data_IF_251720360772
#
_entry.id   IF_251720360772
#
_cell.length_a   1.000
_cell.length_b   1.000
_cell.length_c   1.000
_cell.angle_alpha   90.00
_cell.angle_beta   90.00
_cell.angle_gamma   90.00
#
_symmetry.space_group_name_H-M   'P 1'
#
loop_
_entity.id
_entity.type
_entity.pdbx_description
1 polymer ?
#
# COMPACT_ATOMS: atom_id res chain seq x y z
N UNK A 1 9.61 -18.22 -0.70
CA UNK A 1 9.88 -17.28 -1.56
C UNK A 1 11.11 -16.41 -1.30
N UNK A 2 11.09 -15.32 -1.87
CA UNK A 2 12.44 -14.13 -1.88
C UNK A 2 13.88 -15.29 -2.31
N UNK A 3 13.82 -15.92 -3.70
CA UNK A 3 14.57 -16.75 -3.89
C UNK A 3 15.03 -16.34 -5.43
N UNK A 4 14.16 -15.05 -5.81
CA UNK A 4 14.97 -14.07 -6.78
C UNK A 4 15.03 -12.66 -6.04
N UNK A 5 15.69 -12.06 -7.05
CA UNK A 5 15.97 -10.55 -6.64
C UNK A 5 15.65 -9.38 -7.74
N UNK A 6 15.50 -8.15 -7.74
CA UNK A 6 14.62 -7.41 -8.74
C UNK A 6 15.81 -6.76 -9.49
N UNK A 7 15.36 -6.98 -10.81
CA UNK A 7 16.11 -6.10 -11.98
C UNK A 7 14.99 -5.21 -12.49
N UNK A 8 15.93 -4.16 -13.05
CA UNK A 8 15.43 -3.37 -13.53
C UNK A 8 15.00 -3.45 -15.06
N UNK A 9 15.83 -4.22 -15.22
CA UNK A 9 15.85 -4.89 -16.89
C UNK A 9 14.92 -5.30 -17.48
N UNK A 10 14.58 -6.95 -16.07
CA UNK A 10 13.41 -7.89 -16.13
C UNK A 10 11.88 -6.99 -16.33
N UNK A 11 12.24 -5.85 -15.53
CA UNK A 11 10.65 -5.47 -15.38
C UNK A 11 10.56 -4.50 -16.70
N UNK A 12 11.33 -4.05 -17.03
CA UNK A 12 10.79 -3.14 -18.54
C UNK A 12 11.34 -4.32 -19.73
N UNK A 13 12.00 -5.47 -19.42
CA UNK A 13 11.38 -6.68 -20.54
C UNK A 13 9.94 -7.05 -20.61
N UNK A 14 9.80 -6.79 -19.35
CA UNK A 14 7.85 -7.72 -19.23
C UNK A 14 7.00 -6.76 -19.20
N UNK A 15 7.58 -5.08 -19.32
CA UNK A 15 6.55 -4.30 -19.66
C UNK A 15 6.23 -4.37 -21.21
N UNK A 16 7.39 -4.15 -21.77
CA UNK A 16 7.68 -4.45 -23.33
C UNK A 16 6.71 -5.24 -23.71
N UNK A 17 6.69 -6.69 -23.18
CA UNK A 17 5.84 -7.56 -23.36
C UNK A 17 4.38 -7.56 -23.44
N UNK A 18 3.85 -7.51 -22.32
CA UNK A 18 2.94 -7.18 -21.80
C UNK A 18 1.95 -6.02 -21.12
N UNK A 19 2.58 -4.95 -21.37
CA UNK A 19 1.92 -3.48 -20.91
C UNK A 19 1.82 -2.75 -22.28
N UNK A 20 3.09 -2.53 -22.86
CA UNK A 20 3.01 -1.50 -23.66
C UNK A 20 2.31 -1.42 -25.05
N UNK A 21 1.44 -0.73 -25.41
CA UNK A 21 0.50 -0.94 -26.55
C UNK A 21 -0.61 -1.44 -26.24
N UNK A 22 -0.68 -2.13 -25.17
CA UNK A 22 -2.00 -2.57 -24.28
C UNK A 22 -3.27 -1.53 -23.79
N UNK A 23 -4.22 -2.06 -24.10
CA UNK A 23 -5.31 -1.29 -23.69
C UNK A 23 -5.81 -1.79 -22.22
N UNK A 24 -6.64 -0.94 -21.68
CA UNK A 24 -7.17 -1.36 -19.67
C UNK A 24 -7.13 -3.02 -19.62
N UNK A 25 -8.26 -3.44 -20.74
CA UNK A 25 -9.47 -4.73 -20.46
C UNK A 25 -8.38 -5.70 -20.87
N UNK A 26 -7.20 -5.56 -21.62
CA UNK A 26 -6.40 -5.82 -22.27
C UNK A 26 -4.79 -6.85 -21.08
N UNK A 27 -5.05 -5.73 -19.93
CA UNK A 27 -4.06 -5.53 -19.13
C UNK A 27 -4.24 -5.95 -17.70
N UNK A 28 -5.55 -5.75 -17.20
CA UNK A 28 -7.00 -6.18 -16.33
C UNK A 28 -7.80 -6.71 -17.01
N UNK A 29 -7.88 -7.92 -17.20
CA UNK A 29 -8.82 -8.80 -17.59
C UNK A 29 -9.87 -9.21 -16.69
N UNK A 30 -9.50 -9.36 -15.66
CA UNK A 30 -10.25 -10.22 -14.42
C UNK A 30 -11.56 -9.25 -14.41
N UNK A 31 -12.79 -10.59 -14.33
CA UNK A 31 -14.15 -10.40 -14.03
C UNK A 31 -14.51 -10.79 -12.69
N UNK A 32 -13.33 -10.78 -12.05
CA UNK A 32 -13.75 -11.57 -10.46
C UNK A 32 -12.52 -11.61 -9.79
N UNK A 33 -12.55 -12.15 -8.29
CA UNK A 33 -11.38 -12.43 -7.73
C UNK A 33 -10.60 -13.67 -8.06
N UNK A 34 -9.57 -13.54 -8.29
CA UNK A 34 -8.56 -15.00 -8.17
C UNK A 34 -8.51 -15.03 -7.05
N UNK A 35 -8.76 -16.63 -7.03
CA UNK A 35 -9.02 -17.09 -5.19
C UNK A 35 -7.58 -17.55 -4.70
N UNK A 36 -6.37 -17.22 -5.81
CA UNK A 36 -4.70 -17.14 -5.33
C UNK A 36 -4.78 -16.03 -4.61
N UNK A 37 -5.67 -14.95 -4.69
CA UNK A 37 -5.00 -13.29 -3.87
C UNK A 37 -6.52 -13.17 -2.84
N UNK A 38 -7.28 -13.93 -2.97
CA UNK A 38 -8.60 -13.88 -2.11
C UNK A 38 -8.51 -14.00 -0.28
N UNK A 39 -8.01 -13.54 0.58
CA UNK A 39 -7.65 -13.25 2.19
C UNK A 39 -8.50 -14.67 2.42
N UNK A 40 -9.53 -15.04 1.89
CA UNK A 40 -10.84 -16.04 2.61
C UNK A 40 -10.21 -17.30 2.33
N UNK A 41 -9.41 -17.25 1.02
CA UNK A 41 -8.66 -18.56 0.89
C UNK A 41 -7.14 -18.78 0.87
N UNK A 42 -6.68 -18.22 0.98
CA UNK A 42 -4.88 -17.79 1.30
C UNK A 42 -5.21 -18.01 2.97
N UNK A 43 -3.96 -18.73 3.42
CA UNK A 43 -4.05 -18.44 5.01
C UNK A 43 -3.13 -17.54 5.54
N UNK A 44 -2.05 -17.49 4.60
CA UNK A 44 -0.71 -16.66 4.70
C UNK A 44 -0.09 -16.56 3.97
N UNK A 45 0.29 -14.77 3.62
CA UNK A 45 1.46 -14.50 3.01
C UNK A 45 2.60 -14.05 3.85
N UNK A 46 3.80 -14.42 3.38
CA UNK A 46 5.11 -14.91 3.82
C UNK A 46 6.37 -13.69 3.13
N UNK A 47 7.06 -13.14 4.31
CA UNK A 47 8.24 -12.47 3.72
C UNK A 47 9.39 -13.38 4.61
N UNK A 48 10.15 -14.20 4.50
CA UNK A 48 11.12 -15.14 4.47
C UNK A 48 12.69 -14.53 4.34
N UNK A 49 13.20 -14.32 5.39
CA UNK A 49 14.87 -15.11 4.96
C UNK A 49 15.16 -15.80 3.73
N UNK A 50 16.14 -15.88 2.89
CA UNK A 50 17.20 -16.42 1.74
C UNK A 50 18.05 -16.73 1.92
N UNK A 51 18.85 -17.21 0.75
CA UNK A 51 19.97 -17.14 0.74
C UNK A 51 20.20 -15.94 -0.27
N UNK A 52 19.35 -15.35 -0.85
CA UNK A 52 19.51 -14.02 -1.72
C UNK A 52 18.96 -13.28 -0.94
N UNK A 53 17.66 -12.95 0.32
CA UNK A 53 17.71 -11.98 0.52
C UNK A 53 17.43 -12.13 2.35
N UNK A 54 18.88 -12.25 2.71
CA UNK A 54 19.00 -12.69 4.25
C UNK A 54 18.31 -11.54 5.28
N UNK A 55 17.88 -10.78 5.08
CA UNK A 55 17.44 -9.51 5.65
C UNK A 55 15.61 -8.81 5.30
N UNK A 56 15.11 -9.91 4.78
CA UNK A 56 13.76 -9.30 4.34
C UNK A 56 12.92 -8.27 5.02
N UNK A 57 12.73 -7.33 4.20
CA UNK A 57 12.02 -6.34 4.78
C UNK A 57 10.34 -6.16 4.22
N UNK A 58 9.36 -6.59 4.79
CA UNK A 58 7.94 -6.50 4.02
C UNK A 58 7.49 -5.35 4.16
N UNK A 59 7.48 -5.45 2.95
CA UNK A 59 6.48 -3.79 2.09
C UNK A 59 4.94 -3.89 1.71
N UNK A 60 4.08 -3.39 2.22
CA UNK A 60 2.55 -3.52 1.73
C UNK A 60 2.29 -2.06 1.18
N UNK A 61 1.80 -2.26 0.11
CA UNK A 61 0.92 -1.16 -0.80
C UNK A 61 -0.39 -1.77 -1.35
N UNK A 62 -1.30 -0.87 -0.33
CA UNK A 62 -2.51 -0.97 -0.69
C UNK A 62 -3.15 -0.04 -1.05
N UNK A 63 -3.34 0.07 -2.29
CA UNK A 63 -4.40 1.09 -3.13
C UNK A 63 -5.70 0.72 -3.27
N UNK A 64 -6.42 1.58 -2.58
CA UNK A 64 -8.25 2.17 -3.40
C UNK A 64 -7.84 1.72 -4.92
N UNK A 65 -8.70 0.83 -5.26
CA UNK A 65 -9.46 0.36 -6.37
C UNK A 65 -10.59 1.08 -6.97
N UNK A 66 -11.52 1.76 -6.00
CA UNK A 66 -12.55 2.00 -6.47
C UNK A 66 -12.72 3.17 -7.64
N UNK A 67 -14.35 3.16 -7.99
CA UNK A 67 -14.74 4.00 -9.02
C UNK A 67 -14.17 5.57 -8.76
N UNK A 68 -13.68 6.02 -7.96
CA UNK A 68 -13.80 7.61 -7.63
C UNK A 68 -12.26 7.87 -8.18
N UNK A 69 -11.11 6.68 -7.53
CA UNK A 69 -10.08 6.94 -8.45
C UNK A 69 -9.73 6.29 -10.09
N UNK A 70 -11.00 6.06 -10.57
CA UNK A 70 -11.28 6.01 -11.97
C UNK A 70 -10.04 5.71 -12.64
N UNK A 71 -9.42 6.86 -13.49
CA UNK A 71 -8.00 6.16 -14.23
C UNK A 71 -7.04 6.38 -13.17
N UNK A 72 -6.82 6.80 -12.44
CA UNK A 72 -5.90 6.67 -11.50
C UNK A 72 -5.42 5.49 -10.65
N UNK A 73 -6.63 4.72 -10.48
CA UNK A 73 -6.50 3.33 -9.99
C UNK A 73 -5.42 2.59 -10.71
N UNK A 74 -5.82 2.69 -12.10
CA UNK A 74 -4.95 1.85 -13.48
C UNK A 74 -4.02 2.31 -13.75
N UNK A 75 -3.58 3.75 -13.32
CA UNK A 75 -2.29 4.30 -13.50
C UNK A 75 -1.14 3.77 -12.38
N UNK A 76 -1.70 3.87 -11.38
CA UNK A 76 -1.44 3.00 -9.48
C UNK A 76 -1.12 1.85 -10.50
N UNK A 77 -1.99 1.07 -10.36
CA UNK A 77 -1.60 -0.35 -10.69
C UNK A 77 -0.81 -0.95 -11.55
N UNK A 78 -0.63 0.27 -12.84
CA UNK A 78 0.00 -0.62 -14.17
C UNK A 78 1.23 -0.25 -14.20
N UNK A 79 1.61 1.25 -13.65
CA UNK A 79 2.77 2.51 -13.90
C UNK A 79 3.48 2.47 -12.85
N UNK A 80 2.86 3.27 -11.81
CA UNK A 80 3.40 3.36 -10.62
C UNK A 80 3.55 2.88 -9.58
N UNK A 81 2.52 1.46 -9.49
CA UNK A 81 3.27 0.46 -8.90
C UNK A 81 4.77 -0.33 -8.77
N UNK A 82 4.80 -0.17 -10.23
CA UNK A 82 6.35 -0.54 -10.92
C UNK A 82 7.48 0.27 -10.88
N UNK A 83 7.57 1.68 -11.04
CA UNK A 83 8.08 3.02 -10.69
C UNK A 83 8.59 2.81 -9.55
N UNK A 84 7.44 2.81 -8.50
CA UNK A 84 7.45 2.32 -7.03
C UNK A 84 8.41 1.52 -6.82
N UNK A 85 8.32 0.15 -7.23
CA UNK A 85 8.97 -0.99 -6.83
C UNK A 85 10.43 -1.01 -7.43
N UNK A 86 10.49 -0.14 -8.40
CA UNK A 86 12.06 -0.34 -8.91
C UNK A 86 12.90 0.65 -7.97
N UNK A 87 12.34 1.96 -7.82
CA UNK A 87 12.72 2.95 -6.84
C UNK A 87 13.09 2.33 -5.87
N UNK A 88 12.14 1.67 -5.14
CA UNK A 88 12.37 0.79 -3.63
C UNK A 88 13.64 -0.07 -3.77
N UNK A 89 14.06 -0.58 -4.84
CA UNK A 89 14.93 -1.55 -5.20
C UNK A 89 16.29 -0.70 -5.49
N UNK A 90 16.53 0.12 -6.22
CA UNK A 90 17.60 1.40 -6.78
C UNK A 90 18.06 1.84 -5.54
N UNK A 91 17.12 2.76 -4.66
CA UNK A 91 17.28 3.39 -3.61
C UNK A 91 17.59 2.58 -2.53
N UNK A 92 17.36 1.36 -2.51
CA UNK A 92 17.64 0.95 -1.27
C UNK A 92 17.39 1.12 -0.12
N UNK A 93 16.13 1.84 -0.05
CA UNK A 93 16.06 2.42 1.23
C UNK A 93 15.70 1.28 3.06
N UNK A 94 15.98 0.34 2.44
CA UNK A 94 15.67 -0.74 3.48
C UNK A 94 16.54 -1.67 2.95
N UNK A 95 16.52 -2.94 3.61
CA UNK A 95 17.25 -4.53 3.40
C UNK A 95 16.53 -5.46 2.68
N UNK A 96 17.07 -5.58 1.63
CA UNK A 96 16.21 -6.99 0.86
C UNK A 96 14.06 -6.81 0.74
N UNK A 97 13.54 -5.70 0.29
CA UNK A 97 12.51 -4.99 0.49
C UNK A 97 11.79 -6.40 -0.34
N UNK A 98 10.99 -6.60 0.15
CA UNK A 98 9.87 -7.97 -0.24
C UNK A 98 8.20 -7.24 -0.51
N UNK A 99 7.89 -7.02 -1.52
CA UNK A 99 6.58 -6.36 -1.72
C UNK A 99 5.44 -6.97 -2.42
N UNK A 100 4.48 -6.51 -1.23
CA UNK A 100 2.83 -6.89 -1.11
C UNK A 100 2.40 -6.01 -1.96
N UNK A 101 1.55 -6.36 -2.92
CA UNK A 101 0.28 -4.76 -3.48
C UNK A 101 -1.13 -5.67 -2.96
N UNK A 102 -2.06 -4.59 -2.39
CA UNK A 102 -3.09 -5.32 -2.13
C UNK A 102 -3.94 -4.23 -2.86
N UNK A 103 -5.33 -4.63 -3.31
CA UNK A 103 -6.29 -3.60 -4.01
C UNK A 103 -7.30 -3.86 -3.10
N UNK A 104 -7.53 -2.72 -2.75
CA UNK A 104 -8.66 -2.25 -1.41
C UNK A 104 -9.81 -1.79 -2.23
N UNK A 105 -10.99 -2.18 -1.70
CA UNK A 105 -12.36 -1.40 -2.17
C UNK A 105 -12.99 -1.37 -1.00
N UNK A 106 -14.49 -1.12 -1.52
CA UNK A 106 -15.48 -1.10 -0.14
C UNK A 106 -15.91 -2.75 0.34
N UNK A 107 -15.93 -2.84 1.40
CA UNK A 107 -16.62 -3.72 2.19
C UNK A 107 -17.96 -3.31 2.41
N UNK A 108 -18.49 -2.54 2.09
CA UNK A 108 -19.95 -2.60 1.97
C UNK A 108 -21.06 -2.69 0.51
N UNK A 109 -20.09 -2.39 -0.16
CA UNK A 109 -21.04 -2.67 -1.81
C UNK A 109 -20.19 -3.61 -2.92
N UNK A 110 -18.86 -3.73 -2.57
CA UNK A 110 -17.63 -4.57 -3.82
C UNK A 110 -18.07 -5.90 -3.06
N UNK A 111 -17.72 -6.33 -4.80
CA UNK A 111 -17.40 -7.82 -4.08
C UNK A 111 -16.52 -8.57 -3.91
N UNK A 112 -14.96 -7.76 -4.36
CA UNK A 112 -13.93 -8.29 -4.34
C UNK A 112 -13.15 -7.15 -3.58
N UNK A 113 -13.61 -6.85 -1.84
CA UNK A 113 -13.29 -5.34 -1.09
C UNK A 113 -11.68 -6.01 -1.16
N UNK A 114 -11.25 -6.88 -0.56
CA UNK A 114 -9.72 -6.89 -0.68
C UNK A 114 -9.36 -8.24 -1.77
N UNK A 115 -8.07 -7.90 -2.48
CA UNK A 115 -7.00 -8.74 -2.43
C UNK A 115 -5.91 -8.51 -2.57
N UNK A 116 -4.63 -9.76 -2.12
CA UNK A 116 -3.69 -9.38 -1.84
C UNK A 116 -2.60 -10.33 -2.58
N UNK A 117 -1.57 -10.00 -3.45
CA UNK A 117 -0.35 -10.95 -3.94
C UNK A 117 0.13 -11.07 -2.98
N UNK A 118 1.14 -12.24 -3.12
CA UNK A 118 2.24 -12.44 -2.44
C UNK A 118 3.12 -11.55 -1.95
N UNK A 119 3.94 -11.52 -1.02
CA UNK A 119 5.39 -10.75 -1.19
C UNK A 119 6.25 -11.33 -2.14
N UNK A 120 6.37 -10.45 -2.78
CA UNK A 120 8.11 -10.70 -3.95
C UNK A 120 8.84 -10.30 -3.33
N UNK A 121 9.95 -10.76 -4.45
CA UNK A 121 11.42 -9.87 -3.96
C UNK A 121 11.59 -10.07 -5.83
N UNK A 122 10.81 -10.00 -6.22
CA UNK A 122 11.36 -10.10 -7.95
C UNK A 122 10.36 -10.03 -9.01
N UNK A 123 10.61 -9.73 -10.26
CA UNK A 123 9.54 -9.52 -11.26
C UNK A 123 8.02 -10.57 -11.55
N UNK A 124 8.40 -11.89 -10.29
CA UNK A 124 6.81 -12.93 -10.22
C UNK A 124 5.90 -11.53 -10.09
N UNK A 125 5.67 -10.45 -9.32
CA UNK A 125 4.89 -9.73 -8.56
C UNK A 125 4.06 -8.88 -9.93
N UNK A 126 4.26 -8.48 -10.93
CA UNK A 126 3.82 -7.67 -12.10
C UNK A 126 2.81 -9.03 -12.48
N UNK A 127 2.48 -10.09 -12.64
CA UNK A 127 2.17 -11.18 -13.02
C UNK A 127 0.86 -11.32 -12.49
N UNK A 128 0.70 -10.75 -10.70
CA UNK A 128 0.20 -11.22 -9.52
C UNK A 128 -0.50 -9.68 -9.86
N UNK A 129 0.04 -8.96 -9.92
CA UNK A 129 -0.71 -7.08 -10.07
C UNK A 129 -1.37 -6.98 -11.15
N UNK A 130 -1.22 -7.57 -12.20
CA UNK A 130 -2.24 -8.08 -13.18
C UNK A 130 -3.39 -8.96 -13.58
N UNK A 131 -3.44 -9.55 -12.47
CA UNK A 131 -4.27 -10.75 -12.36
C UNK A 131 -5.33 -9.86 -10.83
N UNK A 132 -5.08 -9.22 -10.57
CA UNK A 132 -5.92 -8.60 -9.50
C UNK A 132 -6.98 -8.12 -10.51
N UNK A 133 -8.46 -8.12 -9.45
CA UNK A 133 -9.61 -7.48 -10.28
C UNK A 133 -9.90 -6.45 -9.68
N UNK A 134 -9.73 -5.14 -11.17
CA UNK A 134 -9.86 -3.64 -10.48
C UNK A 134 -11.65 -3.57 -10.50
N UNK A 135 -12.55 -3.83 -9.60
CA UNK A 135 -14.11 -3.84 -9.92
C UNK A 135 -14.76 -2.52 -10.15
N UNK A 136 -13.92 -2.03 -9.60
CA UNK A 136 -14.14 0.08 -10.01
C UNK A 136 -15.20 0.07 -9.38
N UNK A 137 -15.97 -0.78 -8.69
CA UNK A 137 -17.25 -0.22 -7.75
C UNK A 137 -17.13 1.06 -6.62
N UNK A 138 -17.90 1.39 -5.83
CA UNK A 138 -17.88 2.24 -4.74
C UNK A 138 -19.10 2.43 -4.50
N UNK A 139 -18.86 2.65 -2.95
CA UNK A 139 -20.62 2.75 -2.25
C UNK A 139 -21.20 3.94 -2.17
N UNK A 140 -20.67 5.47 -2.79
CA UNK A 140 -20.90 6.52 -2.28
C UNK A 140 -21.65 6.91 -0.63
N UNK A 141 -20.94 5.73 -0.05
CA UNK A 141 -21.22 6.02 1.28
C UNK A 141 -20.22 6.60 2.35
N UNK A 142 -19.26 7.44 1.85
CA UNK A 142 -18.79 8.66 2.17
C UNK A 142 -17.28 8.02 3.07
N UNK A 143 -16.54 6.58 2.48
CA UNK A 143 -15.51 6.30 2.77
C UNK A 143 -15.21 4.96 2.22
N UNK A 144 -14.27 4.25 2.09
CA UNK A 144 -13.17 3.27 1.72
C UNK A 144 -13.12 2.08 2.94
N UNK A 145 -12.58 1.18 2.58
CA UNK A 145 -12.55 -0.23 3.66
C UNK A 145 -11.27 -0.46 4.05
N UNK A 146 -10.33 0.83 3.89
CA UNK A 146 -8.68 0.50 4.38
C UNK A 146 -8.38 -0.21 5.54
N UNK A 147 -9.86 0.36 6.79
CA UNK A 147 -9.21 -1.23 7.66
C UNK A 147 -9.03 -2.54 6.80
N UNK A 148 -9.46 -2.91 6.25
CA UNK A 148 -9.55 -4.56 5.59
C UNK A 148 -7.75 -4.59 5.44
N UNK A 149 -6.85 -3.46 4.84
CA UNK A 149 -5.36 -3.67 4.70
C UNK A 149 -4.98 -3.83 6.22
N UNK A 150 -5.18 -2.88 6.73
CA UNK A 150 -4.66 -3.28 8.50
C UNK A 150 -4.81 -4.71 9.04
N UNK A 151 -5.85 -5.20 8.44
CA UNK A 151 -6.16 -6.45 8.99
C UNK A 151 -5.70 -7.63 8.02
N UNK A 152 -5.74 -6.89 6.70
CA UNK A 152 -4.08 -8.18 6.26
C UNK A 152 -3.21 -7.80 6.73
N UNK A 153 -2.56 -7.12 6.72
CA UNK A 153 -1.23 -6.96 8.07
C UNK A 153 -1.02 -7.78 8.88
N UNK A 154 -2.67 -7.66 9.74
CA UNK A 154 -1.92 -8.24 11.03
C UNK A 154 -2.59 -9.47 11.61
N UNK A 155 -3.37 -9.99 10.52
CA UNK A 155 -3.89 -11.62 10.83
C UNK A 155 -3.37 -12.62 9.33
N UNK A 156 -3.18 -12.13 8.54
CA UNK A 156 -2.76 -12.62 6.97
C UNK A 156 -1.50 -12.56 6.11
N UNK A 157 0.22 -11.90 7.30
CA UNK A 157 1.51 -11.84 7.60
C UNK A 157 2.14 -12.38 8.21
N UNK A 158 3.20 -13.24 7.60
CA UNK A 158 4.18 -13.46 8.55
C UNK A 158 5.32 -13.85 8.03
N UNK A 159 6.56 -12.65 8.96
CA UNK A 159 7.24 -12.17 8.11
C UNK A 159 8.82 -12.49 9.62
N UNK A 160 9.82 -12.19 8.69
CA UNK A 160 11.15 -13.16 9.45
C UNK A 160 11.67 -12.15 9.99
N UNK A 161 11.27 -10.74 9.18
CA UNK A 161 11.81 -8.82 10.05
C UNK A 161 10.83 -8.71 11.30
N UNK A 162 9.93 -9.48 11.52
CA UNK A 162 9.44 -8.87 13.20
C UNK A 162 9.70 -10.40 13.42
N UNK A 163 9.21 -11.18 12.89
CA UNK A 163 9.33 -12.35 13.91
C UNK A 163 11.07 -12.77 14.63
N UNK A 164 11.94 -12.74 13.90
CA UNK A 164 12.89 -13.31 14.31
C UNK A 164 13.79 -11.64 14.82
N UNK A 165 13.79 -10.62 13.65
CA UNK A 165 14.53 -9.60 14.24
C UNK A 165 13.66 -8.39 15.01
N UNK A 166 12.32 -8.76 15.23
CA UNK A 166 11.70 -7.28 15.96
C UNK A 166 11.98 -6.16 15.18
N UNK A 167 12.02 -5.76 13.66
CA UNK A 167 12.02 -4.94 13.29
C UNK A 167 10.58 -4.88 11.99
N UNK A 168 9.36 -3.83 12.08
CA UNK A 168 8.43 -3.42 11.44
C UNK A 168 8.63 -3.73 10.03
N UNK A 169 7.61 -4.04 9.43
CA UNK A 169 7.71 -4.08 7.94
C UNK A 169 7.35 -2.33 7.70
N UNK A 170 6.51 -2.32 6.54
CA UNK A 170 6.24 -1.18 6.27
C UNK A 170 4.67 -1.34 6.01
N UNK A 171 3.54 -0.60 5.78
CA UNK A 171 2.24 -0.88 5.11
C UNK A 171 1.47 1.03 5.01
N UNK A 172 1.37 0.73 3.44
CA UNK A 172 0.92 2.48 2.84
C UNK A 172 -0.14 1.72 2.39
N UNK A 173 -1.36 2.42 2.94
CA UNK A 173 -2.75 2.45 2.41
C UNK A 173 -2.35 4.08 1.51
N UNK A 174 -3.13 4.29 0.32
CA UNK A 174 -3.29 4.89 -1.15
C UNK A 174 -4.74 5.11 -1.72
N UNK A 175 -5.34 6.48 -1.80
CA UNK A 175 -6.52 6.12 -2.03
C UNK A 175 -6.65 8.04 -2.02
N UNK A 176 -7.83 8.09 -2.04
CA UNK A 176 -8.44 9.79 -2.26
C UNK A 176 -9.86 9.70 -1.71
N UNK A 177 -11.09 8.91 -0.72
CA UNK A 177 -11.29 8.74 0.22
C UNK A 177 -11.54 8.64 1.65
N UNK A 178 -12.20 9.25 2.84
CA UNK A 178 -12.11 9.29 3.94
C UNK A 178 -12.31 7.61 4.12
N UNK A 179 -11.87 7.45 5.44
CA UNK A 179 -12.25 6.05 5.95
C UNK A 179 -12.93 5.76 6.98
N UNK A 180 -13.72 4.10 6.78
CA UNK A 180 -14.71 4.14 7.34
C UNK A 180 -14.59 3.40 8.55
N UNK A 181 -14.83 3.69 9.63
CA UNK A 181 -15.00 3.46 11.02
C UNK A 181 -14.95 1.63 11.42
N UNK A 182 -13.78 1.26 10.41
CA UNK A 182 -13.67 -0.43 10.76
C UNK A 182 -14.61 -1.15 9.56
N UNK A 183 -14.37 -2.69 10.71
CA UNK A 183 -15.13 -3.64 9.57
C UNK A 183 -15.83 -4.44 10.77
N UNK A 184 -17.73 -4.39 10.51
CA UNK A 184 -18.14 -5.31 10.72
C UNK A 184 -17.64 -6.90 11.08
N UNK A 185 -18.23 -7.73 12.02
CA UNK A 185 -18.01 -8.98 12.04
C UNK A 185 -18.13 -9.35 10.81
N UNK A 186 -19.73 -9.47 9.86
CA UNK A 186 -20.11 -10.25 8.93
C UNK A 186 -18.64 -9.84 7.91
N UNK A 187 -18.50 -8.44 7.95
CA UNK A 187 -17.40 -8.53 6.74
C UNK A 187 -16.42 -9.07 6.63
N UNK A 188 -15.60 -8.86 7.57
CA UNK A 188 -14.01 -10.00 8.60
C UNK A 188 -14.39 -11.04 8.36
N UNK A 189 -15.56 -11.52 8.27
CA UNK A 189 -15.86 -13.18 7.94
C UNK A 189 -15.87 -13.42 6.43
N UNK A 190 -16.48 -12.41 5.49
CA UNK A 190 -16.40 -12.12 4.84
C UNK A 190 -14.99 -12.33 3.31
N UNK A 191 -14.40 -11.31 4.42
CA UNK A 191 -12.55 -11.04 4.00
C UNK A 191 -12.12 -12.12 3.54
N UNK A 192 -12.02 -12.52 5.21
CA UNK A 192 -10.74 -13.65 5.65
C UNK A 192 -11.41 -14.85 6.05
N UNK A 193 -12.26 -15.00 5.91
CA UNK A 193 -12.60 -16.19 5.72
C UNK A 193 -12.40 -16.86 7.55
N UNK A 194 -12.90 -16.12 8.36
CA UNK A 194 -12.04 -15.99 9.85
C UNK A 194 -14.16 -15.46 10.50
N UNK A 195 -13.83 -16.30 12.07
CA UNK A 195 -15.33 -15.60 12.56
C UNK A 195 -14.91 -15.08 13.67
N UNK A 196 -14.74 -13.62 13.57
CA UNK A 196 -14.24 -12.44 14.80
C UNK A 196 -15.64 -13.03 16.02
N UNK A 197 -15.36 -12.80 17.08
CA UNK A 197 -16.74 -12.21 17.92
C UNK A 197 -17.42 -11.35 17.49
N UNK A 198 -16.72 -9.94 17.12
CA UNK A 198 -17.14 -9.03 17.35
C UNK A 198 -16.80 -8.44 16.15
N UNK A 199 -17.43 -6.56 15.07
CA UNK A 199 -16.21 -5.94 14.79
C UNK A 199 -15.42 -5.26 15.12
N UNK A 200 -14.59 -4.76 14.41
CA UNK A 200 -13.47 -4.25 15.24
C UNK A 200 -13.62 -2.53 14.22
N UNK A 201 -13.62 -1.27 15.07
CA UNK A 201 -13.19 -0.46 14.84
C UNK A 201 -11.95 0.18 13.70
N UNK A 202 -12.26 1.11 12.89
CA UNK A 202 -10.78 1.26 12.09
C UNK A 202 -9.35 1.67 13.28
N UNK A 203 -9.53 2.37 14.64
CA UNK A 203 -8.99 2.16 15.64
C UNK A 203 -7.62 1.04 15.81
N UNK A 204 -8.84 0.16 16.28
CA UNK A 204 -8.75 -1.56 16.65
C UNK A 204 -8.12 -2.35 15.61
N UNK A 205 -8.21 -2.01 14.65
CA UNK A 205 -7.51 -1.97 13.43
C UNK A 205 -6.06 -2.30 13.05
N UNK A 206 -6.02 -1.04 13.14
CA UNK A 206 -4.63 -0.05 13.07
C UNK A 206 -3.63 -0.51 14.19
N UNK A 207 -4.24 -0.53 15.20
CA UNK A 207 -3.14 -0.94 16.65
C UNK A 207 -2.97 -2.18 16.45
N UNK A 208 -3.50 -3.44 15.51
CA UNK A 208 -3.41 -4.76 15.50
C UNK A 208 -2.43 -4.87 14.43
N UNK A 209 -2.54 -4.01 12.79
CA UNK A 209 -0.59 -3.56 12.38
C UNK A 209 -0.24 -3.11 13.02
N UNK A 210 0.30 -2.15 13.82
CA UNK A 210 1.07 -1.48 13.91
C UNK A 210 2.01 -1.80 14.54
N UNK A 211 1.34 -3.56 15.30
CA UNK A 211 2.26 -4.68 16.52
C UNK A 211 3.99 -4.65 15.31
N UNK A 212 3.59 -4.95 14.21
CA UNK A 212 4.56 -5.60 12.85
C UNK A 212 5.07 -4.75 11.50
N UNK A 213 4.04 -3.33 11.87
CA UNK A 213 4.61 -2.50 10.70
C UNK A 213 4.63 -0.86 11.04
N UNK A 214 5.08 -0.06 10.55
CA UNK A 214 4.94 1.33 10.13
C UNK A 214 3.50 1.47 9.41
N UNK A 215 2.70 2.15 9.77
CA UNK A 215 1.47 2.21 8.99
C UNK A 215 1.08 3.73 8.85
N UNK A 216 0.97 3.99 6.95
CA UNK A 216 1.09 5.68 6.69
C UNK A 216 0.11 5.15 5.28
N UNK A 217 -0.70 6.49 6.00
CA UNK A 217 -1.80 7.09 4.30
C UNK A 217 -1.32 7.88 3.70
N UNK A 218 -1.65 7.62 2.46
CA UNK A 218 -1.31 8.68 1.45
C UNK A 218 -2.46 8.72 0.42
N UNK A 219 -2.76 9.85 0.89
CA UNK A 219 -4.19 11.15 0.37
C UNK A 219 -3.73 11.21 -1.17
N UNK A 220 -4.19 10.65 -1.90
CA UNK A 220 -4.09 11.30 -3.88
C UNK A 220 -5.12 12.38 -3.60
N UNK A 221 -4.65 13.98 -3.75
CA UNK A 221 -5.28 15.21 -4.27
C UNK A 221 -6.43 14.97 -5.16
N UNK A 222 -6.76 13.89 -5.73
CA UNK A 222 -7.47 14.19 -6.91
C UNK A 222 -8.57 13.04 -6.86
N UNK A 223 -9.60 13.12 -7.88
CA UNK A 223 -10.81 12.35 -7.61
C UNK A 223 -11.53 12.68 -6.63
N UNK A 224 -11.72 11.90 -5.27
CA UNK A 224 -12.75 13.00 -4.42
C UNK A 224 -12.39 13.71 -3.60
N UNK A 225 -10.80 13.56 -3.09
CA UNK A 225 -9.92 14.16 -1.78
C UNK A 225 -9.66 15.68 -3.35
N UNK A 226 -9.74 15.64 -4.59
CA UNK A 226 -9.54 16.88 -5.10
C UNK A 226 -10.89 18.00 -4.67
N UNK A 227 -11.90 17.68 -4.34
CA UNK A 227 -12.50 19.24 -3.15
C UNK A 227 -13.67 18.40 -1.90
N UNK A 228 -12.95 17.19 -1.81
CA UNK A 228 -13.29 16.85 -0.49
C UNK A 228 -11.71 16.60 0.80
N UNK A 229 -10.73 17.31 0.30
CA UNK A 229 -9.31 16.99 1.25
C UNK A 229 -10.11 17.30 2.38
N UNK A 230 -10.40 18.19 3.01
CA UNK A 230 -10.49 18.50 4.93
C UNK A 230 -11.33 17.38 5.28
N UNK A 231 -12.72 16.57 4.86
CA UNK A 231 -13.33 15.63 4.81
C UNK A 231 -12.31 14.44 5.56
N UNK A 232 -11.70 13.92 4.19
CA UNK A 232 -10.53 12.75 4.00
C UNK A 232 -9.42 13.31 5.22
N UNK A 233 -8.98 13.94 5.64
CA UNK A 233 -7.84 14.30 6.46
C UNK A 233 -8.50 14.02 7.91
N UNK A 234 -9.69 14.94 8.02
CA UNK A 234 -10.80 14.63 9.38
C UNK A 234 -10.79 13.71 9.76
N UNK A 235 -11.12 12.20 8.77
CA UNK A 235 -11.27 11.36 8.69
C UNK A 235 -9.80 10.18 9.83
N UNK A 236 -8.49 10.50 8.67
CA UNK A 236 -7.52 9.67 9.03
C UNK A 236 -6.79 10.65 10.25
N UNK A 237 -6.38 11.75 10.19
CA UNK A 237 -5.38 12.49 11.22
C UNK A 237 -5.60 11.98 12.60
N UNK A 238 -7.15 11.35 13.46
CA UNK A 238 -7.66 11.00 14.45
C UNK A 238 -6.86 9.29 14.66
N UNK A 239 -6.67 9.17 13.48
CA UNK A 239 -6.10 7.66 13.30
C UNK A 239 -4.13 7.74 12.96
N UNK A 240 -3.71 8.06 11.99
CA UNK A 240 -2.22 8.53 11.49
C UNK A 240 -1.74 9.58 11.87
N UNK A 241 -2.01 10.22 13.03
CA UNK A 241 -1.38 11.89 13.30
C UNK A 241 0.44 12.23 13.30
N UNK A 242 0.39 12.44 11.72
CA UNK A 242 1.86 12.67 11.40
C UNK A 242 2.32 11.81 10.17
N UNK A 243 1.25 10.78 9.92
CA UNK A 243 1.53 9.26 9.05
C UNK A 243 0.35 9.64 8.11
N UNK A 244 -0.14 10.69 8.00
CA UNK A 244 -0.94 10.88 6.74
C UNK A 244 0.12 11.73 5.70
N UNK A 245 -0.38 11.54 4.48
CA UNK A 245 0.37 12.47 3.52
C UNK A 245 -0.41 12.34 2.64
N UNK A 246 -0.46 13.96 2.11
CA UNK A 246 -0.99 14.78 1.11
C UNK A 246 -0.17 14.58 -0.11
N UNK A 247 -0.45 14.02 -1.78
CA UNK A 247 0.11 14.00 -2.59
C UNK A 247 -0.73 14.75 -3.78
N UNK A 248 -0.28 15.61 -4.27
CA UNK A 248 -1.07 16.78 -5.31
C UNK A 248 -0.62 15.90 -6.74
N UNK A 249 0.31 15.23 -7.05
CA UNK A 249 0.57 14.20 -8.23
C UNK A 249 1.04 13.04 -8.56
N UNK A 250 -0.44 12.07 -8.17
CA UNK A 250 -0.38 10.35 -8.05
C UNK A 250 1.25 9.61 -8.84
N UNK A 251 1.56 10.47 -9.75
CA UNK A 251 3.00 10.15 -10.88
C UNK A 251 4.11 9.92 -9.87
N UNK A 252 3.81 11.01 -8.71
CA UNK A 252 5.20 10.95 -7.84
C UNK A 252 4.70 9.97 -6.24
N UNK A 253 4.21 8.76 -6.44
CA UNK A 253 3.90 8.12 -5.54
C UNK A 253 4.96 6.83 -5.25
N UNK A 254 5.98 6.82 -5.87
CA UNK A 254 7.45 5.94 -5.70
C UNK A 254 8.63 7.33 -5.10
N UNK A 255 8.47 8.67 -5.49
CA UNK A 255 8.96 8.96 -4.66
C UNK A 255 8.57 9.57 -3.05
N UNK A 256 7.22 9.75 -3.42
CA UNK A 256 7.23 9.59 -1.51
C UNK A 256 7.29 8.87 -0.85
N UNK A 257 6.54 7.77 -0.92
CA UNK A 257 7.13 6.30 -0.16
C UNK A 257 8.06 6.01 -0.29
N UNK A 258 9.34 6.09 -1.33
CA UNK A 258 10.77 5.85 -0.46
C UNK A 258 11.11 6.94 0.13
N UNK A 259 10.50 8.29 0.09
CA UNK A 259 11.09 8.91 1.08
C UNK A 259 10.70 9.01 2.50
N UNK A 260 9.34 8.66 2.94
CA UNK A 260 9.17 8.41 4.10
C UNK A 260 9.74 6.93 4.49
N UNK A 261 10.21 6.10 3.69
CA UNK A 261 11.06 4.79 4.07
C UNK A 261 12.15 5.55 4.99
N UNK A 262 12.77 6.19 3.81
CA UNK A 262 14.17 6.76 4.01
C UNK A 262 14.05 7.92 5.45
N UNK A 263 13.18 8.39 6.13
CA UNK A 263 13.03 8.92 6.94
C UNK A 263 12.52 8.30 8.35
N UNK A 264 11.66 7.18 7.75
CA UNK A 264 11.57 6.25 9.23
C UNK A 264 12.62 5.57 9.78
N UNK A 265 13.72 5.06 8.70
CA UNK A 265 14.92 4.53 8.71
C UNK A 265 16.54 5.54 9.74
N UNK A 266 15.99 6.79 9.11
CA UNK A 266 16.22 7.92 10.36
C UNK A 266 17.36 8.96 9.42
N UNK A 267 17.06 8.88 8.40
CA UNK A 267 17.42 9.95 7.44
C UNK A 267 16.59 11.38 7.18
N UNK A 268 17.66 12.75 7.11
CA UNK A 268 16.94 13.22 7.59
C UNK A 268 16.06 14.08 6.51
N UNK A 269 14.99 14.73 6.70
CA UNK A 269 13.78 15.01 5.42
C UNK A 269 14.40 16.27 4.80
N UNK A 270 15.13 16.84 4.98
CA UNK A 270 15.42 17.94 3.88
C UNK A 270 16.20 17.58 3.60
N UNK A 271 17.66 16.97 4.02
CA UNK A 271 18.12 15.77 2.78
C UNK A 271 17.75 14.54 1.82
N UNK A 272 17.06 14.39 2.28
CA UNK A 272 15.66 13.36 1.33
C UNK A 272 15.16 14.03 0.86
N UNK A 273 14.23 14.94 0.52
CA UNK A 273 13.81 15.66 -0.40
C UNK A 273 14.71 16.61 -1.39
N UNK A 274 16.04 17.08 -0.65
CA UNK A 274 17.35 17.23 -2.00
C UNK A 274 17.86 16.28 -2.79
N UNK A 275 17.41 15.25 -2.24
CA UNK A 275 17.81 14.10 -3.05
C UNK A 275 17.38 13.97 -4.19
N UNK A 276 15.97 14.51 -4.67
CA UNK A 276 15.62 14.05 -5.84
C UNK A 276 15.53 14.99 -6.98
N UNK A 277 15.64 14.55 -7.94
CA UNK A 277 16.01 15.15 -9.26
C UNK A 277 14.39 16.21 -9.93
N UNK A 278 14.60 17.66 -9.99
CA UNK A 278 13.29 18.43 -10.35
C UNK A 278 12.41 18.63 -9.80
N UNK A 279 11.39 18.23 -10.66
CA UNK A 279 9.99 18.65 -9.73
C UNK A 279 9.61 17.53 -8.76
N UNK A 280 9.96 16.68 -8.80
CA UNK A 280 9.96 15.48 -7.66
C UNK A 280 10.47 15.75 -6.01
N UNK A 281 11.41 16.84 -6.12
CA UNK A 281 12.02 17.25 -4.28
C UNK A 281 11.08 18.01 -4.03
N UNK A 282 10.30 19.25 -4.75
CA UNK A 282 8.98 19.71 -4.38
C UNK A 282 8.31 19.17 -3.92
N UNK A 283 7.98 18.19 -4.86
CA UNK A 283 6.34 17.70 -4.45
C UNK A 283 6.80 16.75 -3.12
N UNK A 284 7.96 16.38 -2.79
CA UNK A 284 7.93 15.32 -1.86
C UNK A 284 8.61 16.47 -0.98
N UNK A 285 9.26 17.55 -0.70
CA UNK A 285 9.19 18.50 0.20
C UNK A 285 8.09 19.17 0.90
N UNK A 286 6.93 19.13 0.09
CA UNK A 286 5.91 19.63 0.65
C UNK A 286 5.15 18.61 1.16
N UNK A 287 4.78 17.62 0.88
CA UNK A 287 4.19 16.51 1.40
C UNK A 287 4.91 16.37 2.69
N UNK A 288 6.49 15.84 3.26
CA UNK A 288 6.82 16.08 4.14
C UNK A 288 6.72 17.16 4.88
N UNK A 289 6.80 18.24 4.54
CA UNK A 289 6.68 19.60 5.28
C UNK A 289 5.40 19.87 5.89
N UNK A 290 4.07 19.05 5.35
CA UNK A 290 2.59 19.62 5.80
C UNK A 290 2.54 18.10 6.97
N UNK A 291 3.49 17.73 7.27
CA UNK A 291 3.67 17.32 8.68
C UNK A 291 3.21 17.97 9.83
N UNK A 292 2.15 17.54 10.71
CA UNK A 292 3.01 18.63 12.32
C UNK A 292 3.63 18.41 12.85
N UNK A 293 4.57 19.49 12.86
CA UNK A 293 5.51 19.15 13.20
C UNK A 293 5.88 18.70 15.31
N UNK A 294 6.37 17.69 15.45
CA UNK A 294 6.38 16.67 16.65
C UNK A 294 7.31 18.19 17.25
N UNK A 295 5.95 18.10 18.00
CA UNK A 295 6.95 18.40 19.92
C UNK A 295 7.66 17.43 20.39
N UNK A 296 9.01 16.74 20.07
CA UNK A 296 9.51 16.50 20.60
C UNK A 296 9.59 16.58 22.05
N UNK A 297 8.55 16.44 23.04
CA UNK A 297 8.65 16.07 24.35
C UNK A 297 10.03 15.51 24.53
N UNK A 298 11.13 16.61 25.19
CA UNK A 298 12.26 16.14 26.03
C UNK A 298 12.24 14.73 26.57
N UNK A 299 12.47 13.27 26.32
CA UNK A 299 12.37 12.46 27.25
C UNK A 299 13.66 12.61 28.16
N UNK A 300 13.51 12.85 29.88
CA UNK A 300 14.42 12.82 30.20
C UNK A 300 15.71 11.83 30.31
#
# INVERSE_FOLDING_TARGET
MGMGRFSTADWAAYNARHVDGRSRSEIFGATGIDPRFDPSRFSTRESRDSAYNPQSTPIILASDVTGSMGMIAHELMRGGLITLTSEIYDRRPVSDPHIMVAAVGDAYTDSAPLQATQFEADISLASQIRALWLEGNGGGNGGESYSAAHLLAALKTSTDAFERRGRKGYLFTIGDEPVHNGLTAPQIARIFGIQPPHGLSARECLAMAERSYEVFHIVIREGYAANGLERVLASWQPLLPGRTFVLDDHRRIAELVVSIIEITEGRDAGDVAASWPGAAAAVVAKAIGERPKRHLLPFF
#
